data_IF_658038921386
#
_entry.id   IF_658038921386
#
_cell.length_a   1.000
_cell.length_b   1.000
_cell.length_c   1.000
_cell.angle_alpha   90.00
_cell.angle_beta   90.00
_cell.angle_gamma   90.00
#
_symmetry.space_group_name_H-M   'P 1'
#
loop_
_entity.id
_entity.type
_entity.pdbx_description
1 polymer ?
#
# COMPACT_ATOMS: atom_id res chain seq x y z
N UNK A 1 9.96 -19.68 -4.11
CA UNK A 1 9.90 -20.22 -2.46
C UNK A 1 9.76 -19.33 -1.66
N UNK A 2 9.03 -18.97 -0.80
CA UNK A 2 9.00 -17.84 0.29
C UNK A 2 10.15 -18.33 0.95
N UNK A 3 10.73 -16.85 1.61
CA UNK A 3 11.96 -17.22 2.34
C UNK A 3 11.58 -17.41 4.14
N UNK A 4 10.53 -18.19 3.98
CA UNK A 4 10.71 -18.22 5.45
C UNK A 4 10.55 -19.98 5.39
N UNK A 5 10.53 -20.19 6.69
CA UNK A 5 10.58 -21.40 7.52
C UNK A 5 10.19 -22.04 8.61
N UNK A 6 10.12 -22.96 8.86
CA UNK A 6 9.20 -23.53 10.54
C UNK A 6 10.20 -24.66 11.10
N UNK A 7 11.34 -24.63 12.24
CA UNK A 7 12.28 -24.98 12.89
C UNK A 7 11.22 -25.25 14.14
N UNK A 8 11.54 -26.88 14.19
CA UNK A 8 11.62 -27.45 15.75
C UNK A 8 12.30 -27.74 16.60
N UNK A 9 13.13 -28.13 17.83
CA UNK A 9 13.89 -27.86 19.07
C UNK A 9 13.33 -29.47 19.56
N UNK A 10 13.94 -30.52 19.41
CA UNK A 10 13.65 -31.76 20.30
C UNK A 10 13.81 -31.78 21.66
N UNK A 11 14.81 -30.84 22.29
CA UNK A 11 15.07 -30.66 23.69
C UNK A 11 14.35 -29.93 24.60
N UNK A 12 13.48 -30.60 25.34
CA UNK A 12 12.22 -29.85 26.07
C UNK A 12 12.79 -28.47 26.97
N UNK A 13 13.96 -28.66 27.52
CA UNK A 13 14.44 -27.69 28.29
C UNK A 13 14.86 -26.59 27.44
N UNK A 14 14.48 -26.40 26.26
CA UNK A 14 14.86 -25.04 25.30
C UNK A 14 13.32 -24.53 25.30
N UNK A 15 12.23 -25.22 25.66
CA UNK A 15 11.03 -24.71 25.68
C UNK A 15 10.58 -23.81 27.31
N UNK A 16 11.38 -24.68 28.07
CA UNK A 16 11.35 -24.28 29.58
C UNK A 16 11.09 -22.76 29.94
N UNK A 17 10.37 -22.27 30.55
CA UNK A 17 9.92 -20.67 30.56
C UNK A 17 9.90 -19.27 29.47
N UNK A 18 9.84 -20.31 28.10
CA UNK A 18 9.80 -19.90 26.96
C UNK A 18 7.85 -19.36 26.99
N UNK A 19 7.79 -18.10 26.69
CA UNK A 19 6.48 -17.36 25.85
C UNK A 19 6.89 -16.92 24.56
N UNK A 20 5.86 -17.73 24.16
CA UNK A 20 6.01 -17.58 22.45
C UNK A 20 5.30 -16.04 21.96
N UNK A 21 5.99 -15.81 21.01
CA UNK A 21 5.22 -14.39 20.52
C UNK A 21 4.00 -14.35 19.93
N UNK A 22 3.36 -13.25 20.21
CA UNK A 22 1.65 -12.96 19.26
C UNK A 22 1.96 -12.12 18.45
N UNK A 23 0.99 -12.38 16.84
CA UNK A 23 0.72 -11.51 16.01
C UNK A 23 0.32 -10.07 16.50
N UNK A 24 0.67 -9.48 15.57
CA UNK A 24 -0.27 -7.70 15.82
C UNK A 24 -0.72 -7.69 14.46
N UNK A 25 -1.60 -6.59 14.31
CA UNK A 25 -2.18 -6.20 13.29
C UNK A 25 -1.27 -5.48 12.11
N UNK A 26 -1.24 -5.19 11.06
CA UNK A 26 -0.32 -4.38 9.81
C UNK A 26 -0.43 -3.25 10.52
N UNK A 27 1.14 -3.21 10.84
CA UNK A 27 1.58 -1.34 11.74
C UNK A 27 1.34 -0.36 10.24
N UNK A 28 0.40 1.06 10.82
CA UNK A 28 0.28 1.47 10.10
C UNK A 28 1.85 3.14 9.59
N UNK A 29 1.46 3.48 8.51
CA UNK A 29 2.76 4.81 8.33
C UNK A 29 3.31 5.48 8.93
N UNK A 30 4.50 5.67 9.32
CA UNK A 30 4.85 6.07 10.36
C UNK A 30 5.02 5.75 11.95
N UNK A 31 4.45 4.24 11.96
CA UNK A 31 4.48 3.67 13.44
C UNK A 31 5.96 2.87 13.35
N UNK A 32 6.44 3.41 14.84
CA UNK A 32 7.85 2.65 14.76
C UNK A 32 7.62 1.53 15.54
N UNK A 33 8.88 0.63 15.18
CA UNK A 33 8.80 -0.51 15.29
C UNK A 33 10.27 -1.03 15.74
N UNK A 34 10.38 -2.27 16.29
CA UNK A 34 11.94 -2.33 17.07
C UNK A 34 11.98 -4.13 16.20
N UNK A 35 13.06 -3.89 15.40
CA UNK A 35 13.23 -5.30 15.06
C UNK A 35 14.64 -6.20 16.10
N UNK A 36 13.97 -7.39 16.45
CA UNK A 36 15.14 -7.68 17.35
C UNK A 36 16.06 -9.18 16.80
N UNK A 37 17.29 -9.08 16.63
CA UNK A 37 18.23 -9.96 16.62
C UNK A 37 19.59 -10.23 16.71
N UNK A 38 20.40 -11.46 15.90
CA UNK A 38 21.89 -11.45 16.64
C UNK A 38 22.47 -11.04 14.92
N UNK A 39 22.66 -9.66 14.59
CA UNK A 39 24.03 -9.59 14.26
C UNK A 39 25.24 -9.72 14.75
N UNK A 40 25.86 -10.83 13.89
CA UNK A 40 27.68 -11.35 14.27
C UNK A 40 27.84 -12.06 15.60
N UNK A 41 26.10 -12.48 15.93
CA UNK A 41 25.94 -13.40 17.25
C UNK A 41 26.16 -12.46 18.11
N UNK A 42 25.96 -11.35 18.27
CA UNK A 42 25.43 -10.63 19.44
C UNK A 42 23.75 -10.03 19.19
N UNK A 43 23.05 -10.06 19.97
CA UNK A 43 21.53 -9.30 20.51
C UNK A 43 21.91 -7.80 20.62
N UNK A 44 20.78 -7.54 19.49
CA UNK A 44 20.27 -5.98 19.23
C UNK A 44 19.12 -5.49 18.57
N UNK A 45 18.82 -4.61 19.61
CA UNK A 45 17.51 -3.60 19.09
C UNK A 45 18.04 -2.53 17.96
N UNK A 46 17.30 -2.81 16.36
CA UNK A 46 17.22 -1.72 15.68
C UNK A 46 15.54 -0.65 16.01
N UNK A 47 15.49 0.20 15.89
CA UNK A 47 13.94 0.94 16.20
C UNK A 47 14.07 1.79 14.65
N UNK A 48 12.92 1.42 14.04
CA UNK A 48 12.75 1.81 12.88
C UNK A 48 11.30 2.66 12.47
N UNK A 49 11.17 3.54 11.50
CA UNK A 49 9.64 3.32 11.04
C UNK A 49 9.37 2.70 10.33
N UNK A 50 7.47 2.82 10.14
CA UNK A 50 7.19 2.14 8.48
C UNK A 50 7.39 3.40 7.59
N UNK A 51 7.92 2.98 6.26
CA UNK A 51 7.72 3.98 5.33
C UNK A 51 6.32 3.90 4.06
N UNK A 52 6.16 2.54 4.20
CA UNK A 52 4.97 2.02 3.44
C UNK A 52 4.74 0.56 3.82
N UNK A 53 3.50 0.71 3.13
CA UNK A 53 2.87 -1.00 3.55
C UNK A 53 2.10 -1.07 1.96
N UNK A 54 2.90 -2.38 1.52
CA UNK A 54 2.48 -2.59 -0.23
C UNK A 54 2.78 -3.89 -0.36
N UNK A 55 2.32 -4.52 -1.51
CA UNK A 55 2.93 -5.73 -2.40
C UNK A 55 4.15 -6.00 -2.63
N UNK A 56 5.14 -6.44 -1.74
CA UNK A 56 6.53 -6.91 -1.90
C UNK A 56 7.11 -7.80 -2.92
N UNK A 57 7.85 -8.03 -3.98
CA UNK A 57 8.44 -8.68 -4.44
C UNK A 57 9.36 -9.44 -4.07
N UNK A 58 9.45 -10.45 -3.50
CA UNK A 58 11.01 -11.72 -3.27
C UNK A 58 11.69 -11.79 -4.46
N UNK A 59 12.88 -11.62 -3.72
CA UNK A 59 13.89 -11.91 -5.01
C UNK A 59 13.92 -13.17 -5.16
N UNK A 60 13.18 -14.21 -4.54
CA UNK A 60 13.18 -15.67 -4.10
C UNK A 60 11.99 -16.44 -4.52
N UNK A 61 11.00 -15.71 -4.75
CA UNK A 61 9.55 -15.77 -5.50
C UNK A 61 8.81 -15.01 -6.04
N UNK A 62 8.09 -15.92 -6.98
CA UNK A 62 7.35 -15.22 -7.91
C UNK A 62 6.00 -14.88 -7.49
N UNK A 63 5.86 -14.78 -6.30
CA UNK A 63 4.83 -13.91 -5.80
C UNK A 63 5.16 -12.91 -5.21
N UNK A 64 4.01 -11.92 -5.17
CA UNK A 64 3.91 -10.63 -4.56
C UNK A 64 3.57 -10.84 -3.72
N UNK A 65 4.30 -10.46 -2.23
CA UNK A 65 2.91 -10.74 -0.97
C UNK A 65 3.01 -8.91 -0.05
N UNK A 66 2.67 -9.17 0.77
CA UNK A 66 2.07 -7.86 1.57
C UNK A 66 3.19 -7.74 2.55
N UNK A 67 3.58 -6.87 2.89
CA UNK A 67 4.59 -6.46 3.44
C UNK A 67 4.94 -5.06 3.54
N UNK A 68 5.49 -4.68 4.53
CA UNK A 68 6.14 -3.17 5.52
C UNK A 68 7.36 -2.73 4.86
N UNK A 69 7.50 -1.78 4.66
CA UNK A 69 8.96 -1.10 3.89
C UNK A 69 9.34 -0.42 5.18
N UNK A 70 10.73 -0.74 5.56
CA UNK A 70 11.20 0.41 6.55
C UNK A 70 12.37 0.91 5.68
N UNK A 71 12.64 2.42 6.52
CA UNK A 71 13.73 2.93 5.77
C UNK A 71 15.10 2.94 6.49
N UNK A 72 15.54 1.67 6.90
CA UNK A 72 16.84 1.30 7.56
C UNK A 72 17.23 -0.25 6.77
N UNK A 73 18.69 0.19 6.61
CA UNK A 73 19.28 -1.18 6.17
C UNK A 73 18.90 -2.58 7.13
N UNK A 74 18.87 -2.96 7.47
CA UNK A 74 18.68 -4.87 7.58
C UNK A 74 19.50 -5.37 7.34
N UNK A 75 20.99 -5.44 8.28
CA UNK A 75 22.14 -5.74 8.06
C UNK A 75 21.96 -7.19 7.61
N UNK A 76 22.87 -7.98 7.07
CA UNK A 76 23.49 -9.54 7.21
C UNK A 76 23.99 -9.77 8.46
N UNK A 77 22.22 -10.99 8.88
CA UNK A 77 22.35 -11.86 10.13
C UNK A 77 20.99 -11.11 11.20
N UNK A 78 20.70 -10.34 10.39
CA UNK A 78 19.14 -9.76 11.07
C UNK A 78 17.87 -10.25 9.93
N UNK A 79 17.87 -10.93 8.78
CA UNK A 79 17.13 -11.80 7.91
C UNK A 79 16.52 -12.75 8.79
N UNK A 80 15.17 -12.96 9.36
CA UNK A 80 14.49 -13.53 9.49
C UNK A 80 14.13 -13.20 11.18
N UNK A 81 14.69 -11.90 11.65
CA UNK A 81 14.30 -11.58 13.40
C UNK A 81 12.95 -11.24 13.24
N UNK A 82 12.24 -11.23 14.33
CA UNK A 82 10.81 -10.54 14.86
C UNK A 82 10.88 -9.12 14.54
N UNK A 83 9.74 -8.41 14.48
CA UNK A 83 9.69 -7.22 14.33
C UNK A 83 8.51 -6.85 15.12
N UNK A 84 8.83 -5.69 15.99
CA UNK A 84 7.46 -6.01 17.17
C UNK A 84 7.22 -4.37 17.09
N UNK A 85 5.96 -4.10 17.31
CA UNK A 85 5.05 -2.61 17.39
C UNK A 85 5.67 -2.03 19.14
N UNK A 86 5.45 -1.22 19.77
CA UNK A 86 4.78 -0.42 20.72
C UNK A 86 4.40 -1.23 21.83
N UNK A 87 3.33 -2.54 21.53
CA UNK A 87 2.47 -3.13 21.90
C UNK A 87 3.14 -4.23 22.44
N UNK A 88 4.17 -4.68 21.72
CA UNK A 88 5.10 -6.26 22.03
C UNK A 88 4.81 -7.15 21.50
N UNK A 89 3.71 -6.86 20.35
CA UNK A 89 3.21 -7.44 19.46
C UNK A 89 3.76 -8.19 18.21
N UNK A 90 4.43 -9.20 17.66
CA UNK A 90 5.01 -9.24 16.81
C UNK A 90 4.30 -8.56 15.27
N UNK A 91 4.66 -7.64 14.39
CA UNK A 91 3.88 -7.41 13.15
C UNK A 91 4.91 -8.09 11.91
N UNK A 92 5.79 -8.45 11.44
CA UNK A 92 6.04 -9.60 10.71
C UNK A 92 7.84 -9.87 11.32
N UNK A 93 8.28 -10.51 10.05
CA UNK A 93 9.59 -10.83 9.76
C UNK A 93 10.17 -10.26 9.08
N UNK A 94 11.47 -10.03 9.33
CA UNK A 94 12.85 -8.92 8.89
C UNK A 94 13.27 -9.52 7.10
N UNK A 95 13.31 -8.98 6.45
CA UNK A 95 13.49 -9.68 5.29
C UNK A 95 14.66 -8.39 4.23
N UNK A 96 15.65 -8.81 3.89
CA UNK A 96 17.02 -8.18 3.32
C UNK A 96 16.18 -8.03 2.12
N UNK A 97 15.79 -6.74 1.83
CA UNK A 97 15.73 -6.40 0.12
C UNK A 97 16.99 -6.36 -0.40
N UNK A 98 16.69 -6.16 -1.81
CA UNK A 98 17.80 -5.91 -2.92
C UNK A 98 18.44 -4.55 -3.14
N UNK A 99 17.57 -3.29 -2.32
CA UNK A 99 17.91 -2.64 -1.97
C UNK A 99 18.96 -1.87 -0.75
N UNK A 100 19.88 -0.47 -1.18
CA UNK A 100 21.08 -0.94 -0.22
C UNK A 100 20.63 0.10 1.25
N UNK A 101 19.68 1.13 1.26
CA UNK A 101 18.80 1.91 1.95
C UNK A 101 17.51 1.52 2.70
N UNK A 102 16.95 0.69 2.71
CA UNK A 102 15.43 0.24 2.39
C UNK A 102 15.30 -1.27 2.56
N UNK A 103 14.57 -2.09 3.25
CA UNK A 103 14.29 -2.93 3.77
C UNK A 103 13.12 -3.56 3.77
N UNK A 104 12.81 -4.61 3.92
CA UNK A 104 11.31 -4.68 3.70
C UNK A 104 10.91 -6.21 4.74
N UNK A 105 9.58 -6.22 5.37
CA UNK A 105 9.34 -7.11 6.73
C UNK A 105 8.37 -7.80 5.69
N UNK A 106 8.23 -8.82 5.70
CA UNK A 106 6.76 -9.93 5.62
C UNK A 106 6.24 -10.01 6.79
N UNK A 107 4.92 -9.28 6.01
CA UNK A 107 3.75 -9.34 7.47
C UNK A 107 3.51 -10.52 7.99
N UNK A 108 2.85 -10.33 9.13
CA UNK A 108 2.98 -11.09 10.70
C UNK A 108 1.57 -12.20 9.58
N UNK A 109 0.53 -11.45 9.31
CA UNK A 109 -0.63 -12.17 8.13
C UNK A 109 -0.26 -12.94 7.17
N UNK A 110 0.89 -13.02 6.43
CA UNK A 110 1.40 -13.61 5.63
C UNK A 110 2.24 -15.02 6.22
N UNK A 111 2.85 -14.81 7.24
CA UNK A 111 3.38 -15.73 8.24
C UNK A 111 2.14 -16.82 8.95
N UNK A 112 1.22 -16.25 9.33
CA UNK A 112 0.21 -16.70 9.84
C UNK A 112 -0.55 -17.43 8.83
N UNK A 113 -1.01 -17.24 7.63
CA UNK A 113 -1.33 -18.43 6.37
C UNK A 113 -0.77 -19.19 6.07
N UNK A 114 1.09 -19.47 6.28
CA UNK A 114 1.99 -20.21 5.82
C UNK A 114 1.84 -21.07 7.23
N UNK A 115 1.35 -20.76 8.44
CA UNK A 115 1.51 -21.58 9.81
C UNK A 115 -0.29 -22.63 9.41
N UNK A 116 -0.55 -21.65 9.59
CA UNK A 116 -2.43 -22.27 8.85
C UNK A 116 -2.58 -23.45 7.68
N UNK A 117 -1.53 -23.15 6.50
CA UNK A 117 -1.52 -23.96 5.55
C UNK A 117 -1.37 -24.91 6.16
N UNK A 118 0.25 -25.12 6.74
CA UNK A 118 1.05 -25.99 6.88
C UNK A 118 0.07 -27.15 8.02
N UNK A 119 -0.54 -26.47 9.32
CA UNK A 119 -1.75 -27.11 10.00
C UNK A 119 -2.10 -27.86 9.30
N UNK A 120 -3.00 -27.25 8.34
CA UNK A 120 -4.16 -28.13 7.84
C UNK A 120 -3.61 -28.65 6.69
N UNK A 121 -2.51 -29.13 6.18
CA UNK A 121 -2.28 -29.77 5.32
C UNK A 121 -1.35 -31.02 5.23
N UNK A 122 -0.56 -30.35 6.11
CA UNK A 122 0.81 -31.12 6.99
C UNK A 122 2.12 -31.01 5.47
N UNK A 123 2.10 -29.90 5.19
CA UNK A 123 2.91 -29.46 3.88
C UNK A 123 2.41 -28.13 3.61
N UNK A 124 3.41 -27.20 2.81
CA UNK A 124 3.20 -26.16 2.40
C UNK A 124 2.60 -26.25 0.91
N UNK A 125 1.36 -25.77 0.59
CA UNK A 125 0.80 -25.75 -0.48
C UNK A 125 0.89 -24.48 -1.41
N UNK A 126 1.35 -23.42 -0.40
CA UNK A 126 1.28 -22.25 -1.81
C UNK A 126 1.16 -21.16 -1.04
N UNK A 127 0.84 -19.57 -1.99
CA UNK A 127 0.17 -18.75 -2.35
C UNK A 127 -1.09 -18.99 -3.53
N UNK A 128 -2.28 -18.69 -3.31
CA UNK A 128 -3.10 -18.94 -4.67
C UNK A 128 -2.71 -17.88 -5.54
N UNK A 129 -2.87 -18.17 -6.78
CA UNK A 129 -2.85 -16.76 -7.70
C UNK A 129 -4.12 -17.23 -8.85
N UNK A 130 -4.21 -16.02 -9.48
CA UNK A 130 -5.55 -15.98 -10.49
C UNK A 130 -4.74 -16.00 -12.11
N UNK A 131 -4.60 -17.06 -12.79
CA UNK A 131 -3.80 -17.62 -13.90
C UNK A 131 -4.19 -16.37 -15.03
N UNK A 132 -4.72 -15.06 -14.82
CA UNK A 132 -5.33 -14.16 -15.71
C UNK A 132 -3.94 -13.38 -16.41
N UNK A 133 -4.15 -12.39 -17.61
CA UNK A 133 -3.31 -11.49 -17.59
C UNK A 133 -4.69 -10.67 -17.90
N UNK A 134 -4.40 -9.35 -18.05
CA UNK A 134 -5.21 -8.39 -17.61
C UNK A 134 -4.75 -7.08 -17.80
N UNK A 135 -5.85 -5.87 -18.60
CA UNK A 135 -4.88 -4.74 -18.60
C UNK A 135 -6.12 -3.58 -17.83
N UNK A 136 -5.23 -2.36 -17.42
CA UNK A 136 -6.25 -1.54 -17.05
C UNK A 136 -7.24 -0.69 -17.87
N UNK A 137 -8.42 -0.03 -17.54
CA UNK A 137 -9.59 0.55 -18.29
C UNK A 137 -9.79 1.87 -18.32
N UNK A 138 -8.83 2.25 -18.22
CA UNK A 138 -8.33 3.81 -18.02
C UNK A 138 -9.35 4.77 -19.23
N UNK A 139 -8.63 4.23 -20.20
CA UNK A 139 -9.31 5.07 -21.65
C UNK A 139 -10.75 4.84 -21.93
N UNK A 140 -11.41 6.18 -21.46
CA UNK A 140 -13.25 6.02 -21.71
C UNK A 140 -13.63 5.36 -23.02
N UNK A 141 -13.14 5.61 -23.95
CA UNK A 141 -13.02 4.77 -24.95
C UNK A 141 -13.24 3.43 -25.31
N UNK A 142 -12.19 3.28 -24.47
CA UNK A 142 -12.04 1.30 -24.89
C UNK A 142 -13.53 0.82 -24.00
N UNK A 143 -13.38 1.75 -22.77
CA UNK A 143 -14.66 1.08 -21.84
C UNK A 143 -16.41 1.11 -22.63
N UNK A 144 -16.41 2.24 -23.65
CA UNK A 144 -17.37 2.53 -24.87
C UNK A 144 -17.18 1.43 -25.51
N UNK A 145 -15.94 1.03 -26.00
CA UNK A 145 -16.41 0.08 -27.17
C UNK A 145 -16.58 -1.08 -26.93
N UNK A 146 -16.47 -1.67 -25.36
CA UNK A 146 -16.67 -2.92 -24.38
C UNK A 146 -18.30 -2.63 -23.95
N UNK A 147 -19.00 -1.35 -23.96
CA UNK A 147 -20.33 -1.21 -23.68
C UNK A 147 -20.40 -1.00 -22.34
N UNK A 148 -19.36 -0.88 -21.22
CA UNK A 148 -18.95 -0.91 -20.10
C UNK A 148 -20.36 0.36 -19.87
N UNK A 149 -21.19 0.28 -18.75
CA UNK A 149 -22.68 1.03 -18.42
C UNK A 149 -21.70 2.42 -17.65
N UNK A 150 -22.58 2.94 -17.45
CA UNK A 150 -22.05 4.23 -17.07
C UNK A 150 -21.76 3.82 -15.09
N UNK A 151 -20.14 4.64 -14.88
CA UNK A 151 -19.79 4.29 -13.97
C UNK A 151 -19.47 2.60 -13.13
N UNK A 152 -19.41 1.79 -14.35
CA UNK A 152 -19.06 0.48 -14.41
C UNK A 152 -17.53 0.74 -14.26
N UNK A 153 -16.45 -0.52 -13.76
CA UNK A 153 -15.00 0.19 -13.56
C UNK A 153 -14.57 -1.37 -13.45
N UNK A 154 -13.44 -1.92 -13.94
CA UNK A 154 -13.12 -3.02 -13.68
C UNK A 154 -11.58 -3.40 -14.45
N UNK A 155 -10.98 -4.69 -14.36
CA UNK A 155 -9.93 -4.65 -15.61
C UNK A 155 -10.68 -5.65 -16.72
N UNK A 156 -10.24 -5.33 -17.55
CA UNK A 156 -10.31 -6.69 -18.81
C UNK A 156 -9.06 -7.61 -18.43
N UNK A 157 -10.23 -8.90 -18.91
CA UNK A 157 -8.74 -10.54 -19.13
C UNK A 157 -8.58 -10.08 -20.28
N UNK A 158 -7.07 -9.94 -20.61
CA UNK A 158 -6.39 -10.45 -21.88
C UNK A 158 -6.21 -11.50 -22.45
N UNK A 159 -5.68 -12.78 -21.41
CA UNK A 159 -5.79 -14.14 -21.56
C UNK A 159 -5.95 -14.83 -20.04
N UNK A 160 -6.48 -16.14 -20.40
CA UNK A 160 -6.46 -16.68 -19.17
C UNK A 160 -5.80 -17.66 -19.35
N UNK A 161 -4.68 -18.23 -18.45
CA UNK A 161 -3.49 -19.40 -18.57
C UNK A 161 -4.09 -20.23 -18.79
N UNK A 162 -3.60 -21.29 -19.79
CA UNK A 162 -5.02 -22.81 -19.43
C UNK A 162 -4.33 -24.14 -18.42
N UNK A 163 -3.11 -23.70 -17.90
CA UNK A 163 -3.36 -24.47 -16.30
C UNK A 163 -3.99 -24.38 -15.16
N UNK A 164 -4.93 -23.45 -15.39
CA UNK A 164 -5.49 -23.04 -14.21
C UNK A 164 -6.83 -23.40 -14.59
N UNK A 165 -7.67 -23.42 -13.00
CA UNK A 165 -9.27 -23.89 -13.27
C UNK A 165 -9.80 -23.16 -14.17
N UNK A 166 -9.92 -21.22 -13.60
CA UNK A 166 -10.93 -20.07 -14.34
C UNK A 166 -10.43 -20.72 -15.98
N UNK A 167 -9.49 -21.39 -16.63
CA UNK A 167 -9.70 -21.55 -17.73
C UNK A 167 -10.93 -21.68 -19.07
N UNK A 168 -11.51 -22.79 -17.61
CA UNK A 168 -13.21 -23.34 -18.09
C UNK A 168 -14.49 -22.20 -17.89
N UNK A 169 -13.97 -21.09 -17.09
CA UNK A 169 -14.88 -20.05 -16.65
C UNK A 169 -14.70 -18.83 -17.59
N UNK A 170 -13.39 -18.34 -17.27
CA UNK A 170 -13.33 -16.92 -17.51
C UNK A 170 -12.74 -16.77 -18.99
N UNK A 171 -12.64 -15.85 -19.88
CA UNK A 171 -12.67 -15.40 -20.84
C UNK A 171 -11.74 -14.07 -21.57
N UNK A 172 -11.38 -14.24 -22.48
CA UNK A 172 -10.49 -13.12 -23.10
C UNK A 172 -11.72 -12.39 -23.14
N UNK A 173 -11.14 -10.73 -22.98
CA UNK A 173 -12.43 -9.60 -22.81
C UNK A 173 -13.46 -9.91 -22.00
N UNK A 174 -13.29 -10.62 -20.89
CA UNK A 174 -14.12 -10.75 -20.23
C UNK A 174 -13.66 -9.38 -19.06
N UNK A 175 -14.47 -8.35 -18.46
CA UNK A 175 -14.68 -7.60 -17.86
C UNK A 175 -14.72 -7.94 -15.86
N UNK A 176 -13.82 -7.85 -15.16
CA UNK A 176 -13.79 -8.55 -13.68
C UNK A 176 -13.98 -7.12 -13.01
N UNK A 177 -15.41 -7.25 -12.48
CA UNK A 177 -15.61 -5.92 -11.74
C UNK A 177 -16.01 -5.98 -10.29
N UNK A 178 -15.60 -6.81 -9.89
CA UNK A 178 -15.02 -7.64 -8.34
C UNK A 178 -14.72 -8.56 -7.81
N UNK A 179 -14.62 -8.62 -7.08
CA UNK A 179 -13.75 -10.40 -6.21
C UNK A 179 -14.33 -10.18 -4.78
N UNK A 180 -14.95 -11.36 -4.37
CA UNK A 180 -15.98 -11.45 -3.24
C UNK A 180 -16.58 -10.26 -2.84
N UNK A 181 -16.88 -9.44 -3.90
CA UNK A 181 -18.12 -8.60 -3.52
C UNK A 181 -17.14 -7.00 -3.00
N UNK A 182 -15.72 -7.38 -3.49
CA UNK A 182 -14.81 -5.85 -3.20
C UNK A 182 -15.05 -5.43 -5.14
N UNK A 183 -15.08 -4.30 -5.32
CA UNK A 183 -15.19 -3.75 -6.81
C UNK A 183 -13.55 -3.28 -7.00
N UNK A 184 -13.49 -3.53 -7.93
CA UNK A 184 -12.14 -3.50 -8.87
C UNK A 184 -12.15 -2.17 -9.72
N UNK A 185 -11.19 -1.60 -9.03
CA UNK A 185 -11.21 0.21 -10.16
C UNK A 185 -10.99 -0.46 -12.04
N UNK A 186 -11.28 0.72 -12.60
CA UNK A 186 -10.51 0.87 -13.65
C UNK A 186 -9.20 0.92 -13.90
N UNK A 187 -8.24 1.40 -12.58
CA UNK A 187 -6.98 1.56 -12.18
C UNK A 187 -7.29 1.29 -10.99
N UNK A 188 -6.08 0.38 -10.62
CA UNK A 188 -6.43 0.31 -9.02
C UNK A 188 -6.50 1.16 -7.57
N UNK A 189 -6.48 2.69 -8.28
CA UNK A 189 -5.87 3.34 -7.97
C UNK A 189 -6.15 4.56 -6.73
N UNK A 190 -5.92 4.45 -5.53
CA UNK A 190 -6.44 5.56 -4.34
C UNK A 190 -5.45 6.81 -4.40
N UNK A 191 -6.00 8.23 -3.77
CA UNK A 191 -5.67 9.02 -3.25
C UNK A 191 -4.90 9.14 -2.26
N UNK A 192 -4.03 9.57 -1.80
CA UNK A 192 -3.19 10.25 -0.50
C UNK A 192 -3.36 12.00 0.05
N UNK A 193 -4.07 12.65 0.50
CA UNK A 193 -3.57 13.84 0.63
C UNK A 193 -3.14 13.75 1.78
N UNK A 194 -2.22 15.09 2.03
CA UNK A 194 -1.54 15.83 3.33
C UNK A 194 -1.55 17.36 2.97
N UNK A 195 -1.03 17.66 4.57
CA UNK A 195 -0.76 19.18 4.39
C UNK A 195 1.05 19.14 4.13
N UNK A 196 1.20 19.86 3.31
CA UNK A 196 2.35 20.20 2.85
C UNK A 196 3.58 21.12 4.23
N UNK A 197 4.27 20.14 4.42
CA UNK A 197 4.95 20.63 5.86
C UNK A 197 6.49 19.98 5.92
N UNK A 198 6.88 21.10 6.98
CA UNK A 198 8.43 20.69 6.68
C UNK A 198 8.89 19.16 7.38
N UNK A 199 7.83 18.31 8.17
CA UNK A 199 8.28 16.87 8.87
C UNK A 199 8.06 16.26 7.52
N UNK A 200 6.85 16.74 6.28
CA UNK A 200 6.35 15.74 5.11
C UNK A 200 7.62 16.14 3.93
N UNK A 201 8.06 17.24 3.34
CA UNK A 201 9.69 17.43 2.99
C UNK A 201 10.54 17.10 3.26
N UNK A 202 11.17 16.51 4.81
CA UNK A 202 11.65 15.81 5.20
C UNK A 202 11.77 14.60 4.83
N UNK A 203 10.63 13.93 5.19
CA UNK A 203 10.37 12.20 4.69
C UNK A 203 10.64 12.02 3.09
N UNK A 204 10.07 13.09 2.33
CA UNK A 204 10.10 13.13 0.84
C UNK A 204 11.33 12.90 0.38
N UNK A 205 12.15 14.11 0.72
CA UNK A 205 13.43 14.63 0.17
C UNK A 205 14.71 14.34 1.49
N UNK A 206 14.60 14.01 2.09
CA UNK A 206 15.46 13.94 3.10
C UNK A 206 15.55 14.72 4.06
N UNK A 207 16.57 14.59 5.23
CA UNK A 207 16.93 15.75 6.05
C UNK A 207 17.38 17.36 5.94
N UNK A 208 18.49 17.12 4.74
CA UNK A 208 18.76 18.49 4.27
C UNK A 208 17.87 19.15 2.66
N UNK A 209 16.89 20.46 3.35
CA UNK A 209 15.79 20.76 2.24
C UNK A 209 16.85 22.04 1.28
N UNK A 210 18.19 22.10 1.37
CA UNK A 210 18.83 22.62 0.91
C UNK A 210 18.79 22.99 -0.56
N UNK A 211 17.98 21.81 -1.09
CA UNK A 211 17.72 21.20 -3.08
C UNK A 211 16.59 22.07 -3.42
N UNK A 212 15.40 21.98 -2.29
CA UNK A 212 13.85 22.66 -2.81
C UNK A 212 14.01 23.91 -2.63
N UNK A 213 12.91 24.58 -3.43
CA UNK A 213 12.98 26.16 -3.67
C UNK A 213 12.40 26.74 -2.43
N UNK A 214 12.77 27.98 -2.11
CA UNK A 214 12.44 28.83 -1.25
C UNK A 214 10.92 28.81 -1.54
N UNK A 215 10.53 29.23 -1.84
CA UNK A 215 8.82 29.14 -2.80
C UNK A 215 8.20 28.27 -1.21
N UNK A 216 8.85 26.51 -1.75
CA UNK A 216 8.20 25.56 -1.30
C UNK A 216 8.63 25.25 0.08
N UNK A 217 9.65 25.48 0.49
CA UNK A 217 10.14 25.81 1.66
C UNK A 217 9.33 26.87 3.16
N UNK A 218 8.94 28.21 2.15
CA UNK A 218 7.64 29.16 2.85
C UNK A 218 6.71 28.64 2.84
N UNK A 219 6.19 28.07 1.74
CA UNK A 219 4.59 27.32 1.83
C UNK A 219 4.87 26.60 3.22
N UNK A 220 5.40 25.53 3.35
CA UNK A 220 5.63 24.56 4.20
C UNK A 220 5.88 24.68 5.73
N UNK A 221 6.27 26.28 5.75
CA UNK A 221 6.15 26.81 7.31
C UNK A 221 4.99 27.53 7.55
N UNK A 222 4.43 28.49 6.45
CA UNK A 222 3.74 29.29 6.93
C UNK A 222 2.22 29.69 6.30
N UNK A 223 2.17 28.53 4.83
CA UNK A 223 0.74 28.03 4.50
C UNK A 223 0.07 26.61 5.12
N UNK A 224 -1.21 26.40 4.94
CA UNK A 224 -1.27 25.32 4.87
C UNK A 224 -2.05 24.87 3.17
N UNK A 225 -1.16 24.16 2.55
CA UNK A 225 -1.28 23.86 1.06
C UNK A 225 -1.25 22.31 1.48
N UNK A 226 -1.98 21.77 0.64
CA UNK A 226 -3.01 20.63 0.14
C UNK A 226 -1.84 19.95 -0.86
N UNK A 227 -1.05 18.55 -0.76
CA UNK A 227 -0.69 17.94 -1.70
C UNK A 227 -1.11 16.36 -1.71
N UNK A 228 -0.77 16.10 -3.09
CA UNK A 228 -1.22 14.35 -3.44
C UNK A 228 0.14 13.43 -2.72
N UNK A 229 -0.11 13.01 -1.75
CA UNK A 229 1.47 12.39 -0.94
C UNK A 229 1.80 11.23 -1.54
N UNK A 230 0.65 10.61 -1.86
CA UNK A 230 1.05 8.92 -2.53
C UNK A 230 -0.50 8.63 -3.75
N UNK A 231 0.21 7.84 -4.04
CA UNK A 231 -0.56 7.48 -5.36
C UNK A 231 -0.92 5.47 -5.09
N UNK A 232 -2.15 5.16 -4.07
CA UNK A 232 -2.20 3.88 -4.22
C UNK A 232 -2.65 3.10 -4.72
N UNK A 233 -1.65 2.56 -5.67
CA UNK A 233 -1.74 1.59 -6.85
C UNK A 233 -2.67 -0.11 -6.08
N UNK A 234 -3.14 -0.28 -6.50
CA UNK A 234 -4.07 -1.89 -6.52
C UNK A 234 -3.08 -2.54 -8.13
N UNK A 235 -2.65 -3.65 -7.85
CA UNK A 235 -2.42 -4.66 -8.52
C UNK A 235 -1.06 -4.50 -9.22
N UNK A 236 -0.63 -5.47 -10.13
CA UNK A 236 0.59 -5.27 -10.69
C UNK A 236 0.86 -4.38 -12.01
N UNK A 237 1.11 -3.01 -11.47
CA UNK A 237 0.94 -1.92 -12.37
C UNK A 237 2.40 -1.69 -13.55
N UNK A 238 1.83 -1.94 -14.56
CA UNK A 238 2.31 -1.35 -15.76
C UNK A 238 1.39 -0.40 -16.23
N UNK A 239 0.24 0.11 -15.98
CA UNK A 239 -0.72 0.66 -16.48
C UNK A 239 0.02 2.27 -15.90
N UNK A 240 0.28 2.02 -14.71
CA UNK A 240 0.85 3.63 -13.66
C UNK A 240 2.16 3.94 -13.67
N UNK A 241 3.32 3.68 -14.81
CA UNK A 241 3.95 3.73 -14.73
C UNK A 241 4.41 5.03 -15.03
N UNK A 242 3.50 6.30 -15.23
CA UNK A 242 3.05 7.27 -15.75
C UNK A 242 2.05 8.21 -14.83
N UNK A 243 1.67 7.68 -13.87
CA UNK A 243 1.36 8.89 -12.77
C UNK A 243 1.81 9.25 -11.69
N UNK A 244 3.67 8.86 -11.48
CA UNK A 244 4.64 9.21 -10.60
C UNK A 244 4.70 10.61 -10.46
N UNK A 245 4.28 11.49 -11.69
CA UNK A 245 3.98 13.18 -12.23
C UNK A 245 2.70 13.83 -11.11
N UNK A 246 1.82 12.76 -10.73
CA UNK A 246 0.81 13.37 -9.70
C UNK A 246 0.94 13.58 -8.09
N UNK A 247 2.46 12.49 -8.02
CA UNK A 247 3.04 12.70 -6.38
C UNK A 247 3.66 13.93 -6.02
N UNK A 248 3.65 14.35 -4.74
CA UNK A 248 3.87 15.96 -4.55
C UNK A 248 3.61 17.17 -4.72
N UNK A 249 2.65 17.06 -6.13
CA UNK A 249 1.73 17.59 -6.44
C UNK A 249 0.62 18.28 -5.84
N UNK A 250 1.02 20.00 -5.43
CA UNK A 250 -0.31 20.93 -5.01
C UNK A 250 -1.54 21.35 -5.42
N UNK A 251 -2.81 20.67 -4.42
CA UNK A 251 -4.02 21.39 -4.68
C UNK A 251 -4.07 22.48 -4.77
N UNK A 252 -4.80 23.16 -6.06
CA UNK A 252 -5.33 24.85 -5.89
C UNK A 252 -6.29 24.87 -5.80
N UNK A 253 -7.69 24.17 -6.29
CA UNK A 253 -9.02 24.31 -6.15
C UNK A 253 -9.47 22.78 -6.93
N UNK A 254 -10.70 22.62 -5.82
CA UNK A 254 -11.45 21.13 -6.18
C UNK A 254 -12.74 21.90 -6.87
N UNK A 255 -13.33 21.42 -8.37
CA UNK A 255 -14.43 21.84 -9.03
C UNK A 255 -14.65 23.60 -8.92
N UNK A 256 -13.38 23.92 -9.12
CA UNK A 256 -13.32 25.82 -9.16
C UNK A 256 -13.16 26.53 -7.50
N UNK A 257 -13.44 25.76 -6.42
CA UNK A 257 -13.47 26.19 -5.61
C UNK A 257 -11.71 26.12 -4.64
N UNK A 258 -11.47 27.18 -4.13
CA UNK A 258 -9.61 27.04 -3.74
C UNK A 258 -9.47 26.62 -2.41
N UNK A 259 -8.85 26.01 -2.34
CA UNK A 259 -8.36 24.70 -1.74
C UNK A 259 -7.14 26.13 -0.17
N UNK A 260 -7.77 25.80 0.77
CA UNK A 260 -7.46 26.38 1.43
C UNK A 260 -6.52 25.90 3.00
N UNK A 261 -6.69 24.95 2.94
CA UNK A 261 -6.56 24.16 4.18
C UNK A 261 -6.95 22.64 3.68
N UNK A 262 -5.94 21.42 4.47
CA UNK A 262 -6.72 20.27 4.23
C UNK A 262 -7.97 19.93 5.18
N UNK A 263 -8.51 20.73 6.16
CA UNK A 263 -10.17 20.60 6.48
C UNK A 263 -10.84 21.53 5.37
N UNK A 264 -10.59 22.52 4.64
CA UNK A 264 -11.56 22.72 3.57
C UNK A 264 -11.45 21.81 2.57
N UNK A 265 -10.22 21.07 2.24
CA UNK A 265 -10.43 20.25 1.17
C UNK A 265 -11.33 19.11 1.69
N UNK A 266 -11.18 18.33 2.50
CA UNK A 266 -11.77 17.66 2.95
C UNK A 266 -13.00 17.46 3.19
N UNK A 267 -13.60 18.69 3.74
CA UNK A 267 -15.05 19.11 3.21
C UNK A 267 -15.72 19.19 2.00
N UNK A 268 -14.84 20.20 1.23
CA UNK A 268 -15.17 20.41 -0.30
C UNK A 268 -15.50 18.44 -1.17
N UNK A 269 -14.62 17.81 -0.93
CA UNK A 269 -14.41 16.62 -1.21
C UNK A 269 -16.11 15.87 -0.53
N UNK A 270 -16.26 15.59 0.65
CA UNK A 270 -17.18 15.57 1.22
C UNK A 270 -18.39 15.26 0.86
N UNK A 271 -18.78 16.87 0.50
CA UNK A 271 -19.98 17.89 0.37
C UNK A 271 -20.19 17.69 -1.09
N UNK A 272 -19.28 17.62 -2.06
CA UNK A 272 -19.43 17.31 -3.08
C UNK A 272 -20.48 15.95 -3.63
N UNK A 273 -21.71 16.63 -4.20
CA UNK A 273 -22.51 16.01 -4.62
C UNK A 273 -22.28 15.87 -6.71
N UNK A 274 -21.67 16.74 -6.93
CA UNK A 274 -21.54 16.24 -8.51
C UNK A 274 -21.00 15.56 -9.26
N UNK A 275 -21.51 15.28 -10.23
CA UNK A 275 -21.02 13.89 -11.01
C UNK A 275 -19.22 13.35 -11.08
N UNK A 276 -18.65 14.84 -10.66
CA UNK A 276 -16.97 14.50 -11.17
C UNK A 276 -16.42 15.59 -10.30
N UNK A 277 -15.66 15.13 -9.46
CA UNK A 277 -14.61 15.62 -8.61
C UNK A 277 -12.96 15.92 -9.74
N UNK A 278 -13.40 17.13 -10.25
CA UNK A 278 -12.32 17.86 -10.75
C UNK A 278 -11.19 18.78 -9.83
N UNK A 279 -10.30 18.30 -9.81
CA UNK A 279 -8.69 18.63 -8.67
C UNK A 279 -7.84 19.60 -10.12
N UNK A 280 -7.73 20.91 -10.02
CA UNK A 280 -6.78 21.76 -10.16
C UNK A 280 -5.54 21.42 -9.16
N UNK A 281 -4.54 21.22 -10.07
CA UNK A 281 -3.23 21.27 -9.83
C UNK A 281 -2.13 22.03 -10.24
N UNK A 282 -0.52 22.20 -9.30
CA UNK A 282 0.05 22.96 -9.65
C UNK A 282 0.96 22.56 -10.80
N UNK A 283 1.43 23.55 -12.04
CA UNK A 283 1.93 23.30 -13.13
C UNK A 283 1.01 22.88 -14.08
N UNK A 284 -0.44 23.34 -13.93
CA UNK A 284 -1.35 23.13 -14.95
C UNK A 284 -1.72 21.81 -15.46
N UNK A 285 -1.24 20.92 -14.44
CA UNK A 285 -1.67 19.94 -13.88
C UNK A 285 -3.63 19.41 -13.63
N UNK A 286 -4.34 18.89 -14.34
CA UNK A 286 -5.66 18.41 -13.39
C UNK A 286 -5.60 16.89 -13.43
N UNK A 287 -6.67 16.46 -12.49
CA UNK A 287 -6.79 15.18 -11.73
C UNK A 287 -8.67 15.40 -11.75
N UNK A 288 -9.15 14.54 -12.73
CA UNK A 288 -10.84 14.29 -12.44
C UNK A 288 -11.06 12.39 -11.99
N UNK A 289 -12.32 12.71 -11.08
CA UNK A 289 -12.80 11.41 -10.70
C UNK A 289 -14.05 11.96 -10.95
N UNK A 290 -14.50 10.64 -10.87
CA UNK A 290 -16.32 10.28 -10.98
C UNK A 290 -16.76 10.12 -9.52
N UNK A 291 -17.32 11.03 -8.89
CA UNK A 291 -17.76 11.26 -7.65
C UNK A 291 -17.79 10.07 -6.74
N UNK A 292 -19.23 9.61 -6.85
CA UNK A 292 -19.95 8.54 -6.74
C UNK A 292 -18.84 7.18 -7.15
N UNK A 293 -18.33 6.55 -7.67
CA UNK A 293 -16.90 5.95 -7.73
C UNK A 293 -16.16 5.55 -6.83
N UNK A 294 -15.24 7.13 -6.58
CA UNK A 294 -14.32 7.09 -5.94
C UNK A 294 -14.89 7.27 -4.51
N UNK A 295 -15.89 8.08 -4.07
CA UNK A 295 -16.29 7.74 -2.51
C UNK A 295 -16.99 5.88 -2.32
N UNK A 296 -17.34 5.08 -3.33
CA UNK A 296 -17.85 3.82 -3.22
C UNK A 296 -16.49 2.66 -2.80
N UNK A 297 -15.63 2.96 -4.06
CA UNK A 297 -13.89 2.44 -3.57
C UNK A 297 -12.98 2.71 -2.11
N UNK A 298 -13.62 3.92 -1.92
CA UNK A 298 -12.79 4.16 -0.54
C UNK A 298 -12.29 3.22 0.51
N UNK A 299 -13.70 2.91 0.98
CA UNK A 299 -13.09 1.94 1.82
C UNK A 299 -12.49 0.24 1.41
N UNK A 300 -13.20 0.03 0.44
CA UNK A 300 -11.50 -1.25 -0.08
C UNK A 300 -10.54 -0.40 -0.49
N UNK A 301 -9.94 0.46 -0.80
CA UNK A 301 -8.54 0.81 -1.14
C UNK A 301 -8.42 0.90 0.51
N UNK A 302 -8.70 1.37 1.62
CA UNK A 302 -8.20 1.44 2.54
C UNK A 302 -8.03 0.12 3.49
N UNK A 303 -8.85 -1.02 3.32
CA UNK A 303 -8.99 -2.09 3.54
C UNK A 303 -7.73 -2.67 2.75
N UNK A 304 -7.25 -2.65 1.27
CA UNK A 304 -6.18 -3.18 0.60
C UNK A 304 -4.83 -2.56 1.37
N UNK A 305 -4.96 -1.23 1.78
CA UNK A 305 -3.50 -0.67 1.84
C UNK A 305 -3.28 -0.69 4.03
N UNK A 306 -4.15 -1.35 4.55
CA UNK A 306 -4.46 -1.35 5.70
C UNK A 306 -4.70 -0.14 6.67
N UNK A 307 -5.16 1.18 6.16
CA UNK A 307 -5.17 1.98 6.59
C UNK A 307 -6.74 1.94 7.13
N UNK A 308 -6.63 2.37 8.86
CA UNK A 308 -7.81 1.79 9.57
C UNK A 308 -8.97 3.28 8.96
N UNK A 309 -8.43 3.92 8.43
CA UNK A 309 -9.41 5.39 8.45
C UNK A 309 -9.14 6.20 7.24
N UNK A 310 -10.41 6.87 6.60
CA UNK A 310 -10.40 7.36 5.45
C UNK A 310 -9.56 8.98 5.42
N UNK A 311 -9.72 8.95 7.07
CA UNK A 311 -9.08 11.15 6.70
C UNK A 311 -8.82 10.63 8.94
N UNK A 312 -8.11 11.44 9.45
CA UNK A 312 -7.63 11.61 10.51
C UNK A 312 -8.69 11.88 11.19
N UNK A 313 -8.55 11.89 12.80
CA UNK A 313 -9.77 12.33 13.38
C UNK A 313 -10.10 13.29 13.72
N UNK A 314 -8.77 14.97 13.32
CA UNK A 314 -9.51 16.08 13.59
C UNK A 314 -10.34 16.61 12.11
N UNK A 315 -9.57 15.63 11.54
CA UNK A 315 -10.90 16.09 9.82
C UNK A 315 -12.34 15.43 9.68
N UNK A 316 -12.56 14.39 10.82
CA UNK A 316 -13.48 13.64 11.04
C UNK A 316 -14.88 15.03 11.26
N UNK A 317 -15.56 15.48 10.48
CA UNK A 317 -16.72 16.66 10.79
C UNK A 317 -17.53 15.36 11.87
N UNK A 318 -17.92 16.52 13.20
CA UNK A 318 -18.98 15.88 14.16
C UNK A 318 -20.18 15.88 14.04
#
# INVERSE_FOLDING_TARGET
MLSTAILTVSDDKFWEGVVPVEFGDIPAPEEKLAIMGYPDGKFSMITTSVSKVSMIKSSLCLAELLGVQVDVAIVVGTSGSPVFNKRGKCVGMAFQSCKEDESDIIAASVIDHVLQDYDKNGAYTGFPTLGIVWQNMEYPDLRLFLKMGHGQEGIIIIEVKPNYPEYEILKPNDIILSIDGINIGNDGTGFVFTTLSIPYLQSEYGPSLRNLSKELIWQALYEERVVISKVLKSGTSNGYDHMDYLENAQILAVNGMPVQSLKSFASIVESCNEEFLEFILDKQKKLVLHTASAKARTPDILKMHNIPSAMSDDLKIC
#
